data_IF_757924750609
#
_entry.id   IF_757924750609
#
_cell.length_a   1.000
_cell.length_b   1.000
_cell.length_c   1.000
_cell.angle_alpha   90.00
_cell.angle_beta   90.00
_cell.angle_gamma   90.00
#
_symmetry.space_group_name_H-M   'P 1'
#
loop_
_entity.id
_entity.type
_entity.pdbx_description
1 polymer ?
#
# COMPACT_ATOMS: atom_id res chain seq x y z
N UNK A 1 -73.22 -25.21 3.23
CA UNK A 1 -71.82 -24.28 4.04
C UNK A 1 -70.74 -25.16 3.83
N UNK A 2 -70.10 -24.17 2.77
CA UNK A 2 -68.57 -24.02 2.13
C UNK A 2 -67.44 -23.38 2.66
N UNK A 3 -66.66 -23.82 4.04
CA UNK A 3 -65.44 -23.50 4.69
C UNK A 3 -64.53 -23.09 3.74
N UNK A 4 -64.58 -21.52 3.19
CA UNK A 4 -62.99 -21.00 2.12
C UNK A 4 -61.78 -20.72 3.38
N UNK A 5 -60.79 -21.50 2.92
CA UNK A 5 -59.60 -21.23 3.60
C UNK A 5 -58.38 -20.63 2.95
N UNK A 6 -58.29 -19.72 3.67
CA UNK A 6 -57.29 -18.27 3.28
C UNK A 6 -55.93 -18.57 3.33
N UNK A 7 -55.98 -19.08 1.80
CA UNK A 7 -54.17 -19.36 0.96
C UNK A 7 -53.54 -18.13 0.97
N UNK A 8 -54.20 -16.83 1.04
CA UNK A 8 -53.50 -15.60 0.69
C UNK A 8 -52.91 -14.98 1.94
N UNK A 9 -52.16 -15.60 2.94
CA UNK A 9 -51.61 -15.03 3.99
C UNK A 9 -50.30 -15.38 4.20
N UNK A 10 -49.92 -16.88 3.62
CA UNK A 10 -48.77 -17.38 3.33
C UNK A 10 -47.92 -16.52 2.25
N UNK A 11 -48.11 -16.00 1.39
CA UNK A 11 -47.65 -15.46 0.02
C UNK A 11 -47.01 -14.52 0.37
N UNK A 12 -47.89 -13.21 1.75
CA UNK A 12 -46.80 -12.16 1.78
C UNK A 12 -45.57 -12.15 2.76
N UNK A 13 -45.68 -13.40 3.33
CA UNK A 13 -44.86 -13.31 4.40
C UNK A 13 -43.38 -13.99 3.83
N UNK A 14 -43.82 -15.05 2.96
CA UNK A 14 -42.12 -15.34 1.99
C UNK A 14 -41.50 -14.63 1.16
N UNK A 15 -42.67 -13.09 1.09
CA UNK A 15 -41.89 -12.07 -0.32
C UNK A 15 -40.96 -11.24 0.99
N UNK A 16 -41.59 -10.84 2.07
CA UNK A 16 -40.49 -10.08 3.33
C UNK A 16 -39.55 -10.63 3.77
N UNK A 17 -39.40 -11.89 3.65
CA UNK A 17 -37.94 -12.71 3.98
C UNK A 17 -37.24 -12.97 3.19
N UNK A 18 -37.62 -12.92 1.91
CA UNK A 18 -36.28 -12.20 0.71
C UNK A 18 -35.94 -11.32 0.47
N UNK A 19 -36.69 -10.39 0.56
CA UNK A 19 -36.42 -8.98 0.72
C UNK A 19 -35.51 -8.75 1.53
N UNK A 20 -35.13 -9.40 3.02
CA UNK A 20 -34.89 -8.78 3.83
C UNK A 20 -33.11 -9.69 4.05
N UNK A 21 -33.38 -10.70 3.10
CA UNK A 21 -31.79 -11.25 3.40
C UNK A 21 -30.94 -10.45 1.89
N UNK A 22 -31.53 -9.89 0.91
CA UNK A 22 -31.14 -8.93 -0.14
C UNK A 22 -30.70 -7.58 0.74
N UNK A 23 -31.34 -7.09 1.21
CA UNK A 23 -30.98 -6.16 1.84
C UNK A 23 -29.64 -6.05 2.80
N UNK A 24 -29.02 -7.07 3.60
CA UNK A 24 -27.96 -7.70 4.13
C UNK A 24 -26.42 -7.65 3.53
N UNK A 25 -26.85 -7.69 2.59
CA UNK A 25 -25.56 -8.67 1.21
C UNK A 25 -24.56 -7.07 0.85
N UNK A 26 -25.10 -5.76 1.46
CA UNK A 26 -24.50 -4.86 1.49
C UNK A 26 -23.07 -4.57 2.60
N UNK A 27 -22.71 -5.46 3.05
CA UNK A 27 -20.99 -5.06 2.99
C UNK A 27 -20.04 -4.61 2.64
N UNK A 28 -20.41 -3.18 2.52
CA UNK A 28 -19.68 -2.53 1.47
C UNK A 28 -17.62 -2.70 1.97
N UNK A 29 -17.46 -3.37 1.44
CA UNK A 29 -15.60 -3.77 1.52
C UNK A 29 -15.45 -2.31 0.90
N UNK A 30 -14.79 -1.44 1.80
CA UNK A 30 -13.83 -0.56 1.20
C UNK A 30 -12.58 -0.97 0.85
N UNK A 31 -13.07 -0.67 -0.79
CA UNK A 31 -11.20 -1.13 -1.38
C UNK A 31 -10.81 0.23 -1.47
N UNK A 32 -9.14 -0.02 -0.91
CA UNK A 32 -8.51 1.39 -0.86
C UNK A 32 -8.68 1.77 -2.51
N UNK A 33 -8.35 2.85 -2.34
CA UNK A 33 -8.72 4.23 -3.04
C UNK A 33 -7.32 4.41 -4.09
N UNK A 34 -7.09 4.39 -4.79
CA UNK A 34 -5.61 4.64 -5.41
C UNK A 34 -6.12 5.79 -6.41
N UNK A 35 -6.43 7.27 -5.88
CA UNK A 35 -6.73 8.35 -7.19
C UNK A 35 -6.09 8.86 -8.12
N UNK A 36 -4.45 8.76 -7.74
CA UNK A 36 -3.48 8.87 -8.86
C UNK A 36 -3.24 7.63 -10.05
N UNK A 37 -4.15 6.37 -9.46
CA UNK A 37 -3.84 5.03 -10.03
C UNK A 37 -2.23 5.00 -9.96
N UNK A 38 -1.43 5.07 -9.03
CA UNK A 38 -0.33 4.56 -8.67
C UNK A 38 -0.08 2.81 -8.66
N UNK A 39 -0.77 2.28 -8.41
CA UNK A 39 -0.59 0.86 -8.13
C UNK A 39 -0.86 0.28 -9.62
N UNK A 40 -1.94 0.83 -10.47
CA UNK A 40 -2.24 0.52 -11.68
C UNK A 40 -1.29 1.10 -13.05
N UNK A 41 -0.33 2.31 -12.98
CA UNK A 41 1.04 2.19 -13.49
C UNK A 41 2.06 1.95 -13.32
N UNK A 42 2.39 1.31 -12.33
CA UNK A 42 3.75 1.22 -11.96
C UNK A 42 3.83 -0.82 -12.07
N UNK A 43 2.30 -1.54 -11.93
CA UNK A 43 2.32 -2.69 -12.69
C UNK A 43 2.61 -2.99 -13.70
N UNK A 44 3.67 -3.81 -14.42
CA UNK A 44 3.88 -4.06 -15.11
C UNK A 44 4.85 -3.06 -15.70
N UNK A 45 4.97 -2.07 -15.25
CA UNK A 45 5.83 -0.80 -15.73
C UNK A 45 7.06 -0.32 -14.77
N UNK A 46 7.22 0.89 -14.38
CA UNK A 46 8.39 1.54 -14.12
C UNK A 46 7.70 1.84 -12.96
N UNK A 47 8.59 1.43 -11.33
CA UNK A 47 8.23 1.84 -10.28
C UNK A 47 9.52 3.28 -9.98
N UNK A 48 9.18 3.97 -9.76
CA UNK A 48 10.02 5.35 -9.05
C UNK A 48 10.27 5.51 -7.75
N UNK A 49 11.38 5.04 -7.45
CA UNK A 49 12.47 5.13 -6.29
C UNK A 49 12.99 5.86 -5.78
N UNK A 50 13.07 7.17 -4.70
CA UNK A 50 13.80 7.60 -4.30
C UNK A 50 14.17 6.89 -2.67
N UNK A 51 15.76 7.27 -2.64
CA UNK A 51 16.14 6.72 -1.57
C UNK A 51 17.43 7.53 -1.35
N UNK A 52 17.33 7.92 0.38
CA UNK A 52 18.68 8.95 0.77
C UNK A 52 19.71 7.67 1.00
N UNK A 53 20.77 8.24 0.98
CA UNK A 53 22.30 7.25 1.66
C UNK A 53 21.82 6.78 3.28
N UNK A 54 22.16 5.30 3.64
CA UNK A 54 21.95 5.53 5.27
C UNK A 54 23.06 4.19 5.33
N UNK A 55 24.39 4.41 5.47
CA UNK A 55 24.54 2.76 5.60
C UNK A 55 24.38 1.54 4.83
N UNK A 56 24.02 0.44 5.89
CA UNK A 56 24.28 -0.45 5.31
C UNK A 56 22.40 -0.68 4.48
N UNK A 57 21.66 0.21 4.99
CA UNK A 57 20.37 0.07 4.68
C UNK A 57 20.27 0.59 2.85
N UNK A 58 20.72 1.70 2.56
CA UNK A 58 21.49 2.28 1.32
C UNK A 58 22.80 3.10 1.30
N UNK A 59 22.90 1.93 0.49
CA UNK A 59 24.89 2.42 0.13
C UNK A 59 24.57 2.95 -1.49
N UNK A 60 25.14 4.07 -1.49
CA UNK A 60 25.48 4.82 -3.08
C UNK A 60 26.60 5.01 -3.79
N UNK A 61 27.03 4.27 -4.94
CA UNK A 61 28.64 4.31 -5.68
C UNK A 61 28.41 4.79 -6.60
N UNK A 62 29.69 4.25 -7.84
CA UNK A 62 28.70 4.43 -8.96
C UNK A 62 27.92 3.70 -9.54
N UNK A 63 26.69 3.69 -9.33
CA UNK A 63 25.59 2.73 -10.74
C UNK A 63 24.23 2.80 -9.74
N UNK A 64 23.51 1.87 -9.53
CA UNK A 64 22.55 1.85 -8.26
C UNK A 64 22.76 1.55 -7.13
N UNK A 65 21.83 2.28 -6.06
CA UNK A 65 22.00 1.86 -5.12
C UNK A 65 22.29 0.36 -4.54
N UNK A 66 22.75 -0.03 -3.36
CA UNK A 66 22.69 -1.28 -2.74
C UNK A 66 22.44 -1.22 -1.30
N UNK A 67 21.96 -2.38 -0.75
CA UNK A 67 21.53 -2.61 0.56
C UNK A 67 20.45 -3.36 1.22
N UNK A 68 19.69 -3.37 1.90
CA UNK A 68 19.18 -4.06 2.52
C UNK A 68 17.54 -3.85 2.84
N UNK A 69 17.62 -2.11 2.38
CA UNK A 69 16.18 -1.39 1.67
C UNK A 69 15.99 -1.66 0.38
N UNK A 70 16.99 -1.39 -0.40
CA UNK A 70 16.85 -1.88 -2.05
C UNK A 70 16.91 -2.84 -2.34
N UNK A 71 17.30 -3.84 -1.96
CA UNK A 71 17.22 -5.63 -1.88
C UNK A 71 15.33 -5.60 -1.53
N UNK A 72 14.69 -4.77 -0.20
CA UNK A 72 13.28 -5.02 -0.08
C UNK A 72 12.09 -4.40 -1.38
N UNK A 73 12.99 -3.38 -1.60
CA UNK A 73 12.06 -2.33 -2.81
C UNK A 73 12.66 -3.50 -4.08
N UNK A 74 13.50 -4.05 -4.63
CA UNK A 74 13.75 -4.97 -5.80
C UNK A 74 12.53 -6.10 -6.21
N UNK A 75 13.08 -6.69 -4.62
CA UNK A 75 11.96 -8.03 -4.64
C UNK A 75 10.10 -7.32 -4.81
N UNK A 76 9.86 -6.09 -4.18
CA UNK A 76 8.76 -5.65 -3.93
C UNK A 76 8.02 -5.55 -5.52
N UNK A 77 9.11 -4.61 -6.53
CA UNK A 77 8.91 -4.62 -7.85
C UNK A 77 8.96 -5.68 -8.75
N UNK A 78 9.68 -6.45 -8.55
CA UNK A 78 9.35 -7.86 -9.13
C UNK A 78 7.97 -8.95 -8.80
N UNK A 79 7.54 -8.52 -7.14
CA UNK A 79 6.24 -9.13 -6.98
C UNK A 79 5.29 -8.47 -7.44
N UNK A 80 5.40 -7.10 -8.43
CA UNK A 80 4.56 -6.57 -9.34
C UNK A 80 4.45 -6.50 -10.76
N UNK A 81 5.47 -7.56 -10.89
CA UNK A 81 6.14 -6.84 -12.63
C UNK A 81 6.65 -5.61 -12.85
N UNK A 82 7.17 -5.06 -12.02
CA UNK A 82 7.47 -3.21 -12.11
C UNK A 82 9.04 -3.59 -12.28
N UNK A 83 9.87 -2.60 -13.12
CA UNK A 83 11.11 -1.94 -12.54
C UNK A 83 11.84 -0.56 -12.12
N UNK A 84 12.43 -0.92 -11.22
CA UNK A 84 12.97 0.19 -10.10
C UNK A 84 13.45 1.22 -11.46
N UNK A 85 13.09 2.58 -10.84
CA UNK A 85 13.89 3.20 -11.26
C UNK A 85 14.23 4.65 -10.13
N UNK A 86 16.23 4.38 -10.23
CA UNK A 86 16.84 4.83 -8.65
C UNK A 86 16.92 6.21 -8.79
N UNK A 87 16.69 7.40 -7.46
CA UNK A 87 16.59 7.84 -7.49
C UNK A 87 17.47 8.67 -6.26
N UNK A 88 18.90 9.35 -6.43
CA UNK A 88 19.33 9.14 -5.18
C UNK A 88 19.39 10.82 -4.36
N UNK A 89 18.98 11.30 -3.59
CA UNK A 89 18.50 12.54 -2.71
C UNK A 89 18.57 12.72 -1.16
N UNK A 90 18.61 13.62 -0.70
CA UNK A 90 18.22 14.33 0.42
C UNK A 90 16.47 13.67 0.53
N UNK A 91 15.90 12.93 2.20
CA UNK A 91 15.30 12.66 2.12
C UNK A 91 14.00 14.00 2.37
N UNK A 92 14.14 15.09 2.75
CA UNK A 92 13.27 16.51 2.14
C UNK A 92 13.33 16.75 0.55
N UNK A 93 14.34 16.63 -0.38
CA UNK A 93 14.01 16.74 -1.81
C UNK A 93 13.22 15.53 -2.26
N UNK A 94 13.18 14.05 -1.58
CA UNK A 94 12.43 13.05 -2.34
C UNK A 94 10.94 13.19 -1.86
N UNK A 95 10.76 13.77 -0.50
CA UNK A 95 9.15 13.74 -0.21
C UNK A 95 8.78 15.11 -1.23
N UNK A 96 9.52 15.86 -1.75
CA UNK A 96 9.21 17.47 -2.52
C UNK A 96 8.83 16.32 -3.65
N UNK A 97 9.36 15.55 -4.39
CA UNK A 97 9.20 15.06 -5.49
C UNK A 97 8.41 13.73 -5.26
N UNK A 98 8.09 13.15 -4.05
CA UNK A 98 7.21 12.45 -4.05
C UNK A 98 5.57 13.32 -4.26
N UNK A 99 5.48 14.41 -3.75
CA UNK A 99 4.50 15.09 -3.78
C UNK A 99 4.21 15.67 -4.89
N UNK A 100 4.71 16.01 -5.90
CA UNK A 100 4.82 16.04 -7.29
C UNK A 100 4.22 15.00 -8.12
N UNK A 101 4.96 14.10 -8.00
CA UNK A 101 4.46 12.75 -8.77
C UNK A 101 5.45 12.65 -9.21
N UNK A 102 6.95 13.12 -9.01
CA UNK A 102 7.76 12.71 -9.63
C UNK A 102 8.58 11.07 -9.08
N UNK A 103 8.27 10.73 -7.64
CA UNK A 103 8.33 9.49 -7.56
C UNK A 103 7.30 8.56 -7.18
N UNK A 104 7.29 7.66 -6.98
CA UNK A 104 6.07 6.63 -6.76
C UNK A 104 6.48 5.71 -5.33
N UNK A 105 7.80 5.92 -4.81
CA UNK A 105 7.77 5.28 -3.50
C UNK A 105 9.25 6.50 -3.00
N UNK A 106 9.42 6.15 -1.61
CA UNK A 106 10.22 7.15 -0.75
C UNK A 106 10.93 5.64 0.25
N UNK A 107 12.05 5.09 0.09
CA UNK A 107 12.69 3.92 1.22
C UNK A 107 14.00 4.30 1.50
N UNK A 108 14.79 3.96 2.60
CA UNK A 108 15.86 3.98 3.37
C UNK A 108 15.92 4.35 4.76
N UNK A 109 16.31 5.48 5.25
CA UNK A 109 16.76 5.09 6.43
C UNK A 109 15.57 5.82 7.39
N UNK A 110 14.18 6.22 6.36
CA UNK A 110 13.22 6.96 7.38
C UNK A 110 12.31 5.80 8.61
N UNK A 111 12.30 6.94 9.92
CA UNK A 111 11.61 6.16 10.54
C UNK A 111 10.52 6.64 11.15
N UNK A 112 9.98 5.66 11.80
CA UNK A 112 8.34 6.14 12.29
C UNK A 112 8.20 7.40 13.18
N UNK A 113 8.94 7.63 13.31
CA UNK A 113 9.09 8.79 13.73
C UNK A 113 8.91 10.58 12.84
N UNK A 114 9.17 10.20 11.83
CA UNK A 114 8.99 11.04 10.34
C UNK A 114 8.14 11.96 10.49
N UNK A 115 8.60 13.42 10.31
CA UNK A 115 7.99 14.88 9.88
C UNK A 115 6.79 14.34 8.66
N UNK A 116 6.96 13.69 8.30
CA UNK A 116 6.07 14.02 6.39
C UNK A 116 4.74 13.20 6.62
N UNK A 117 3.91 12.85 7.90
CA UNK A 117 2.87 12.18 8.06
C UNK A 117 1.84 13.03 7.10
N UNK A 118 1.91 14.50 7.05
CA UNK A 118 1.30 15.08 6.43
C UNK A 118 1.24 15.52 4.92
N UNK A 119 2.30 14.82 4.67
CA UNK A 119 2.52 15.41 2.89
C UNK A 119 2.83 13.88 2.14
N UNK A 120 2.81 12.34 3.14
CA UNK A 120 3.05 11.08 2.07
C UNK A 120 1.79 10.30 3.21
N UNK A 121 1.82 9.20 2.10
CA UNK A 121 1.25 8.32 2.90
C UNK A 121 2.31 7.40 3.34
N UNK A 122 2.17 6.97 4.82
CA UNK A 122 3.45 6.65 5.89
C UNK A 122 3.10 4.63 6.05
N UNK A 123 3.83 3.92 5.69
CA UNK A 123 3.72 2.55 5.49
C UNK A 123 3.72 2.34 7.23
N UNK A 124 3.60 1.09 7.59
CA UNK A 124 3.21 0.78 8.68
C UNK A 124 5.32 0.05 9.25
N UNK A 125 5.53 0.36 10.64
CA UNK A 125 6.87 0.39 11.17
C UNK A 125 7.26 -1.05 11.03
N UNK A 126 8.51 -1.48 10.08
CA UNK A 126 9.19 -3.05 10.43
C UNK A 126 10.32 -2.46 10.90
N UNK A 127 10.95 -3.43 11.78
CA UNK A 127 12.00 -3.82 12.47
C UNK A 127 13.04 -4.50 12.19
N UNK A 128 12.38 -5.65 11.23
CA UNK A 128 13.55 -6.89 11.14
C UNK A 128 13.93 -6.57 9.83
N UNK A 129 14.43 -5.50 9.33
CA UNK A 129 15.25 -4.92 8.57
C UNK A 129 16.95 -5.21 8.78
N UNK A 130 17.41 -5.63 8.52
CA UNK A 130 19.02 -6.06 8.52
C UNK A 130 19.72 -4.15 8.46
N UNK A 131 20.22 -4.25 9.26
CA UNK A 131 21.21 -3.02 8.91
C UNK A 131 20.33 -1.46 9.64
N UNK A 132 19.13 -2.04 9.93
CA UNK A 132 18.02 -1.13 10.80
C UNK A 132 19.06 -0.80 12.06
N UNK A 133 19.51 -1.30 12.91
CA UNK A 133 19.83 -1.34 14.17
C UNK A 133 18.84 -1.42 15.60
N UNK A 134 17.57 -1.88 15.22
CA UNK A 134 16.55 -1.57 16.56
C UNK A 134 15.74 -0.37 15.86
N UNK A 135 16.01 0.39 14.54
CA UNK A 135 15.06 1.65 14.06
C UNK A 135 13.86 0.44 14.06
N UNK A 136 12.71 1.25 13.65
CA UNK A 136 11.45 0.93 13.08
C UNK A 136 11.41 2.20 11.82
N UNK A 137 11.41 1.18 10.66
CA UNK A 137 11.78 1.69 9.29
C UNK A 137 10.47 2.17 8.87
N UNK A 138 10.12 2.99 7.86
CA UNK A 138 8.94 3.10 7.19
C UNK A 138 9.15 3.69 5.66
N UNK A 139 7.90 3.39 4.82
CA UNK A 139 8.43 3.76 3.19
C UNK A 139 7.30 4.31 3.45
N UNK A 140 7.71 5.64 2.72
CA UNK A 140 6.73 6.75 1.97
C UNK A 140 5.74 6.44 0.70
N UNK A 141 4.87 6.53 0.40
CA UNK A 141 3.83 7.11 -1.48
C UNK A 141 3.41 7.99 -1.07
N UNK A 142 3.13 8.34 -2.23
CA UNK A 142 2.00 9.45 -2.52
C UNK A 142 0.76 9.90 -1.89
N UNK A 143 0.41 10.93 -0.88
CA UNK A 143 -0.54 10.95 0.05
C UNK A 143 -1.91 10.35 -0.72
N UNK A 144 -2.88 9.34 -0.45
CA UNK A 144 -3.75 9.17 -0.68
C UNK A 144 -4.03 7.48 -1.72
N UNK A 145 -2.58 7.20 -2.12
CA UNK A 145 -2.56 5.87 -2.94
C UNK A 145 -2.53 4.98 -1.77
N UNK A 146 -4.06 4.62 -1.36
CA UNK A 146 -4.01 3.60 -0.48
C UNK A 146 -3.99 2.17 -0.97
N UNK A 147 -4.23 1.85 -2.39
CA UNK A 147 -3.94 0.30 -2.88
C UNK A 147 -2.66 0.22 -3.07
N UNK A 148 -1.77 1.16 -3.82
CA UNK A 148 -0.55 1.13 -3.82
C UNK A 148 0.53 0.43 -1.96
N UNK A 149 -0.11 1.61 -1.38
CA UNK A 149 0.52 1.04 0.30
C UNK A 149 -0.22 -0.06 0.66
N UNK A 150 -1.36 -0.51 0.10
CA UNK A 150 -1.66 -1.88 0.82
C UNK A 150 -1.14 -3.20 0.07
N UNK A 151 -0.89 -2.31 -1.24
CA UNK A 151 0.15 -3.71 -1.73
C UNK A 151 1.42 -4.05 -1.27
N UNK A 152 2.07 -2.60 -1.34
CA UNK A 152 3.42 -2.33 -0.41
C UNK A 152 3.46 -3.14 0.88
N UNK A 153 2.67 -2.97 1.85
CA UNK A 153 2.73 -3.35 2.91
C UNK A 153 2.70 -4.61 3.55
N UNK A 154 1.77 -5.28 2.21
CA UNK A 154 1.45 -6.72 1.99
C UNK A 154 2.67 -7.55 1.59
N UNK A 155 3.61 -7.24 0.95
CA UNK A 155 4.75 -7.70 0.23
C UNK A 155 5.66 -7.78 2.13
N UNK A 156 5.95 -5.84 2.64
CA UNK A 156 6.66 -6.33 3.50
C UNK A 156 5.83 -7.28 4.79
N UNK A 157 5.24 -7.16 4.91
CA UNK A 157 4.51 -8.12 5.99
C UNK A 157 4.97 -9.77 5.64
N UNK A 158 5.05 -10.28 4.27
CA UNK A 158 5.62 -11.24 4.35
C UNK A 158 7.25 -12.08 3.70
N UNK A 159 7.56 -10.60 3.37
CA UNK A 159 9.63 -10.82 3.80
C UNK A 159 9.90 -10.48 5.02
N UNK A 160 9.34 -9.37 5.77
CA UNK A 160 9.79 -8.39 7.06
C UNK A 160 9.75 -9.34 8.27
N UNK A 161 7.57 -9.64 7.95
CA UNK A 161 6.87 -9.50 8.85
C UNK A 161 6.41 -8.53 10.05
N UNK A 162 5.50 -8.81 10.50
CA UNK A 162 4.83 -7.80 11.18
C UNK A 162 5.43 -7.20 13.02
#
# INVERSE_FOLDING_TARGET
MSRRIPLLRSAAATLGVAAAIVALSGCGLTIPSDPGGTLDTVRGGELRVGVSPDGELVETGTGAPTGSVVDLVDGFADSIDATPEWTVATEESLVRMLERGDLDLVAGGVTSDTPWLDRAGVSRGYTGIDGADGRTLVMLVPLGENAFLSELERYLDEEVGS
#
